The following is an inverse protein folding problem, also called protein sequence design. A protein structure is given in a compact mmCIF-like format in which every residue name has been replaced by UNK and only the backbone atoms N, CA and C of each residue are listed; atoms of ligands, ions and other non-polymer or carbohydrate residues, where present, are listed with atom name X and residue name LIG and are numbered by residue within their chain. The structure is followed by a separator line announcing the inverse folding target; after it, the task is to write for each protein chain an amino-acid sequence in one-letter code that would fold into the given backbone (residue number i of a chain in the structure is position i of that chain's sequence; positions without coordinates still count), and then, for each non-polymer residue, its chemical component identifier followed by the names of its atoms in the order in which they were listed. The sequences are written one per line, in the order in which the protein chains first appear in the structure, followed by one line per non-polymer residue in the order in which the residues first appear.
data_IF_444900472725
#
_entry.id   IF_444900472725
#
_cell.length_a   1.000
_cell.length_b   1.000
_cell.length_c   1.000
_cell.angle_alpha   90.00
_cell.angle_beta   90.00
_cell.angle_gamma   90.00
#
_symmetry.space_group_name_H-M   'P 1'
#
loop_
_entity.id
_entity.type
_entity.pdbx_description
1 polymer ?
#
# COMPACT_ATOMS: atom_id res chain seq x y z
N UNK A 1 -7.52 15.89 2.02
CA UNK A 1 -6.19 16.17 1.96
C UNK A 1 -5.17 15.94 0.86
N UNK A 2 -4.37 17.16 1.28
CA UNK A 2 -3.49 17.53 -0.30
C UNK A 2 -2.25 16.38 -0.14
N UNK A 3 -2.25 15.54 0.62
CA UNK A 3 -0.81 14.69 1.12
C UNK A 3 -1.40 13.42 0.19
N UNK A 4 -2.73 12.87 0.55
CA UNK A 4 -3.09 11.65 0.40
C UNK A 4 -3.49 11.39 -1.42
N UNK A 5 -3.77 12.52 -1.76
CA UNK A 5 -4.23 13.07 -3.26
C UNK A 5 -2.84 13.03 -4.02
N UNK A 6 -1.66 13.51 -3.76
CA UNK A 6 -0.21 13.87 -4.12
C UNK A 6 0.26 12.06 -3.96
N UNK A 7 -0.19 11.79 -2.69
CA UNK A 7 0.51 10.06 -2.67
C UNK A 7 0.29 9.20 -3.54
N UNK A 8 -1.55 9.29 -3.70
CA UNK A 8 -1.84 8.50 -5.18
C UNK A 8 -1.21 8.57 -6.13
N UNK A 9 -1.49 10.09 -6.70
CA UNK A 9 -1.01 10.75 -7.83
C UNK A 9 0.74 9.98 -8.40
N UNK A 10 1.35 9.75 -7.09
CA UNK A 10 2.27 9.44 -6.88
C UNK A 10 2.76 7.84 -7.29
N UNK A 11 2.11 7.18 -6.64
CA UNK A 11 2.06 5.77 -6.67
C UNK A 11 1.53 5.43 -8.09
N UNK A 12 0.16 6.41 -8.84
CA UNK A 12 -0.01 6.16 -9.98
C UNK A 12 0.66 6.27 -11.26
N UNK A 13 1.87 7.12 -10.89
CA UNK A 13 2.76 7.66 -11.76
C UNK A 13 4.07 6.23 -11.69
N UNK A 14 4.09 5.84 -10.42
CA UNK A 14 5.05 4.77 -10.26
C UNK A 14 5.02 3.29 -11.15
N UNK A 15 3.71 2.78 -10.79
CA UNK A 15 2.94 1.68 -11.77
C UNK A 15 1.52 2.05 -12.15
N UNK A 16 1.24 2.72 -13.74
CA UNK A 16 0.30 2.72 -14.12
C UNK A 16 -0.90 1.58 -14.10
N UNK A 17 -2.13 2.12 -13.69
CA UNK A 17 -3.01 0.85 -14.39
C UNK A 17 -3.63 0.60 -15.72
N UNK A 18 -2.65 1.89 -16.20
CA UNK A 18 -3.29 1.71 -18.13
C UNK A 18 -2.28 0.87 -19.29
N UNK A 19 -1.28 0.74 -18.15
CA UNK A 19 0.05 -0.03 -19.09
C UNK A 19 -0.27 -1.84 -19.30
N UNK A 20 0.15 -2.04 -19.78
CA UNK A 20 0.60 -3.92 -20.34
C UNK A 20 1.32 -4.11 -19.13
N UNK A 21 -0.09 -5.15 -18.61
CA UNK A 21 1.00 -6.41 -17.17
C UNK A 21 0.24 -7.86 -17.94
N UNK A 22 1.87 -8.85 -18.20
CA UNK A 22 1.20 -10.07 -18.21
C UNK A 22 0.94 -10.90 -17.41
N UNK A 23 0.81 -10.03 -16.08
CA UNK A 23 -0.25 -10.60 -15.40
C UNK A 23 -2.11 -10.74 -15.96
N UNK A 24 -2.30 -9.59 -16.15
CA UNK A 24 -3.62 -9.00 -16.83
C UNK A 24 -4.12 -10.30 -17.89
N UNK A 25 -3.10 -10.30 -18.84
CA UNK A 25 -3.28 -11.47 -19.71
C UNK A 25 -3.34 -13.23 -19.24
N UNK A 26 -3.17 -13.09 -18.03
CA UNK A 26 -2.83 -14.47 -17.58
C UNK A 26 -4.13 -14.72 -16.75
N UNK A 27 -4.48 -13.80 -16.13
CA UNK A 27 -5.51 -13.62 -15.12
C UNK A 27 -7.04 -13.11 -15.82
N UNK A 28 -7.15 -12.13 -16.67
CA UNK A 28 -8.05 -11.74 -16.78
C UNK A 28 -8.89 -10.68 -15.79
N UNK A 29 -7.74 -10.62 -14.56
CA UNK A 29 -8.64 -9.47 -13.37
C UNK A 29 -7.73 -8.28 -13.66
N UNK A 30 -7.38 -8.13 -14.37
CA UNK A 30 -7.09 -6.61 -14.59
C UNK A 30 -6.32 -5.46 -13.31
N UNK A 31 -5.57 -6.61 -12.29
CA UNK A 31 -5.29 -6.07 -11.18
C UNK A 31 -3.43 -6.25 -11.21
N UNK A 32 -2.49 -6.35 -12.32
CA UNK A 32 -1.43 -6.57 -12.23
C UNK A 32 -0.44 -5.48 -11.31
N UNK A 33 -0.99 -3.82 -12.25
CA UNK A 33 -0.82 -2.99 -11.24
C UNK A 33 -1.02 -2.70 -10.01
N UNK A 34 -1.64 -3.56 -9.29
CA UNK A 34 -2.04 -3.40 -7.84
C UNK A 34 -0.25 -4.62 -7.15
N UNK A 35 -0.48 -5.65 -7.83
CA UNK A 35 0.87 -6.36 -7.07
C UNK A 35 2.09 -5.96 -7.50
N UNK A 36 2.72 -4.86 -8.52
CA UNK A 36 3.75 -4.05 -8.67
C UNK A 36 3.94 -2.76 -7.88
N UNK A 37 2.60 -2.15 -7.30
CA UNK A 37 2.71 -1.21 -6.56
C UNK A 37 3.13 -2.08 -4.64
N UNK A 38 2.14 -2.96 -5.01
CA UNK A 38 2.61 -3.38 -3.05
C UNK A 38 3.55 -4.37 -3.49
N UNK A 39 4.39 -4.80 -3.92
CA UNK A 39 5.98 -5.28 -4.04
C UNK A 39 7.00 -3.92 -3.68
N UNK A 40 6.44 -2.83 -4.62
CA UNK A 40 7.54 -1.52 -4.28
C UNK A 40 7.06 -1.19 -2.59
N UNK A 41 6.47 -0.87 -1.86
CA UNK A 41 5.64 -0.21 -0.76
C UNK A 41 5.61 -1.11 0.44
N UNK A 42 6.03 -2.81 0.04
CA UNK A 42 5.82 -3.61 0.97
C UNK A 42 4.48 -3.66 1.62
N UNK A 43 4.74 -4.92 2.61
CA UNK A 43 2.99 -5.29 3.09
C UNK A 43 3.13 -5.07 4.71
N UNK A 44 4.14 -4.53 5.19
CA UNK A 44 4.65 -4.38 6.41
C UNK A 44 5.42 -3.03 7.17
N UNK A 45 5.56 -2.68 8.05
CA UNK A 45 6.56 -1.54 8.61
C UNK A 45 6.36 -1.90 10.28
N UNK A 46 7.86 -1.52 10.52
CA UNK A 46 8.47 -1.84 11.97
C UNK A 46 8.12 -0.46 12.81
N UNK A 47 7.79 -0.44 14.04
CA UNK A 47 7.32 0.40 14.60
C UNK A 47 8.03 0.15 16.12
N UNK A 48 9.26 0.95 16.83
CA UNK A 48 9.90 0.78 17.64
C UNK A 48 8.74 0.83 19.18
N UNK A 49 8.78 -0.16 19.90
CA UNK A 49 8.12 0.71 21.37
C UNK A 49 9.12 1.01 22.67
N UNK A 50 8.88 2.04 23.15
CA UNK A 50 9.33 2.25 23.90
C UNK A 50 8.81 2.81 25.10
N UNK A 51 8.85 2.74 26.09
CA UNK A 51 8.15 2.69 27.36
C UNK A 51 6.67 2.61 27.34
N UNK A 52 6.22 1.37 26.53
CA UNK A 52 4.73 1.54 26.48
C UNK A 52 4.31 1.97 25.30
N UNK A 53 4.69 2.72 24.67
CA UNK A 53 4.74 3.94 23.25
C UNK A 53 5.02 3.61 22.50
N UNK A 54 4.37 3.52 20.73
CA UNK A 54 4.98 3.46 20.12
C UNK A 54 5.56 4.93 19.35
N UNK A 55 6.97 4.88 18.66
CA UNK A 55 7.49 6.32 19.23
C UNK A 55 7.73 6.76 17.51
N UNK A 56 6.07 7.02 16.52
CA UNK A 56 6.19 7.78 15.86
C UNK A 56 6.29 9.21 16.05
N UNK A 57 7.08 9.81 15.24
CA UNK A 57 6.97 11.59 14.82
C UNK A 57 5.74 12.01 14.86
N UNK A 58 5.70 13.40 14.94
CA UNK A 58 4.84 14.03 15.63
C UNK A 58 4.04 14.00 13.99
N UNK A 59 4.63 14.09 13.12
CA UNK A 59 3.30 13.95 11.61
C UNK A 59 3.34 12.57 11.12
N UNK A 60 4.06 11.58 11.56
CA UNK A 60 3.94 9.99 11.10
C UNK A 60 2.76 9.70 11.14
N UNK A 61 2.54 9.12 10.38
CA UNK A 61 0.55 7.99 10.21
C UNK A 61 0.69 6.89 10.07
N UNK A 62 -0.09 6.06 10.52
CA UNK A 62 0.16 4.52 9.69
C UNK A 62 -1.12 4.64 8.91
N UNK A 63 -0.92 4.38 7.74
CA UNK A 63 -1.70 4.32 6.51
C UNK A 63 -2.09 2.69 5.83
N UNK A 64 -3.45 2.43 5.68
CA UNK A 64 -3.67 1.10 5.29
C UNK A 64 -3.56 1.50 3.39
N UNK A 65 -2.22 1.16 2.51
CA UNK A 65 -2.97 1.85 1.01
C UNK A 65 -3.58 0.13 0.34
N UNK A 66 -4.80 0.34 -0.04
CA UNK A 66 -5.07 -0.53 -1.12
C UNK A 66 -5.41 0.00 -2.30
N UNK A 67 -4.25 -1.58 -3.32
CA UNK A 67 -4.32 -0.92 -4.57
C UNK A 67 -5.15 -2.11 -5.19
N UNK A 68 -6.20 -2.97 -4.49
CA UNK A 68 -6.87 -3.61 -5.72
C UNK A 68 -8.00 -3.04 -6.66
N UNK A 69 -8.34 -3.63 -7.60
CA UNK A 69 -9.62 -2.92 -8.34
C UNK A 69 -11.06 -2.97 -8.47
N UNK A 70 -11.02 -3.53 -7.12
CA UNK A 70 -12.12 -3.60 -6.43
C UNK A 70 -12.43 -3.91 -4.84
N UNK A 71 -13.73 -3.12 -4.09
CA UNK A 71 -13.61 -3.60 -2.70
C UNK A 71 -13.32 -4.89 -1.78
N UNK A 72 -12.44 -5.08 -0.98
CA UNK A 72 -12.40 -6.17 -0.42
C UNK A 72 -12.31 -6.11 1.10
N UNK A 73 -12.35 -7.13 1.95
CA UNK A 73 -12.07 -6.95 3.33
C UNK A 73 -10.63 -7.25 3.76
N UNK A 74 -9.81 -6.57 4.15
CA UNK A 74 -8.21 -6.52 4.74
C UNK A 74 -8.05 -7.23 5.96
N UNK A 75 -7.26 -7.89 6.44
CA UNK A 75 -6.66 -8.73 7.67
C UNK A 75 -5.50 -7.82 7.67
N UNK A 76 -5.58 -6.86 9.19
CA UNK A 76 -4.22 -6.17 9.49
C UNK A 76 -3.62 -7.12 10.61
N UNK A 77 -2.33 -7.86 10.70
CA UNK A 77 -1.90 -8.40 11.85
C UNK A 77 -1.66 -7.55 12.30
N UNK A 78 -0.92 -7.25 13.29
CA UNK A 78 -0.02 -6.71 14.56
C UNK A 78 0.45 -7.52 15.50
N UNK A 79 2.04 -7.89 15.34
CA UNK A 79 2.88 -8.67 16.22
C UNK A 79 3.73 -7.84 17.39
N UNK A 80 3.59 -7.75 18.39
CA UNK A 80 4.43 -7.42 19.57
C UNK A 80 5.39 -8.89 19.86
N UNK A 81 6.75 -8.30 19.89
CA UNK A 81 7.69 -8.96 19.95
C UNK A 81 8.92 -8.46 20.91
#
# INVERSE_FOLDING_TARGET
CGVINDLRKAIDRMAPEDVYYEHNERWGDGNGYAHVRAAMIGPSLHIPIVEGKMTLGTWQQIVLLDFDNRPRSRRIVVQIS
#
